data_IF_507249686145
#
_entry.id   IF_507249686145
#
_cell.length_a   1.000
_cell.length_b   1.000
_cell.length_c   1.000
_cell.angle_alpha   90.00
_cell.angle_beta   90.00
_cell.angle_gamma   90.00
#
_symmetry.space_group_name_H-M   'P 1'
#
loop_
_entity.id
_entity.type
_entity.pdbx_description
1 polymer ?
#
# COMPACT_ATOMS: atom_id res chain seq x y z
N UNK A 1 20.56 -23.57 -26.97
CA UNK A 1 19.76 -22.66 -26.22
C UNK A 1 19.99 -21.16 -27.15
N UNK A 2 18.87 -20.65 -27.75
CA UNK A 2 18.83 -19.86 -28.47
C UNK A 2 19.19 -18.48 -27.15
N UNK A 3 20.24 -17.79 -27.30
CA UNK A 3 20.05 -16.56 -26.48
C UNK A 3 18.60 -15.58 -27.03
N UNK A 4 18.04 -15.59 -25.90
CA UNK A 4 16.72 -14.22 -26.62
C UNK A 4 17.43 -12.92 -26.38
N UNK A 5 16.99 -12.54 -28.22
CA UNK A 5 17.69 -10.92 -28.40
C UNK A 5 17.36 -10.30 -27.22
N UNK A 6 18.27 -9.57 -27.05
CA UNK A 6 18.40 -8.42 -25.67
C UNK A 6 17.33 -6.98 -25.91
N UNK A 7 16.59 -6.85 -25.00
CA UNK A 7 15.58 -5.64 -25.68
C UNK A 7 16.14 -4.81 -26.37
N UNK A 8 15.60 -4.03 -26.97
CA UNK A 8 15.87 -3.37 -27.86
C UNK A 8 15.45 -2.09 -27.12
N UNK A 9 16.49 -1.50 -26.85
CA UNK A 9 16.35 -0.05 -26.07
C UNK A 9 15.37 1.38 -26.94
N UNK A 10 14.35 1.71 -26.52
CA UNK A 10 13.60 2.73 -27.12
C UNK A 10 14.12 4.00 -27.38
N UNK A 11 14.44 4.32 -28.94
CA UNK A 11 15.29 5.50 -29.60
C UNK A 11 14.45 6.28 -28.90
N UNK A 12 13.86 6.54 -28.16
CA UNK A 12 12.61 7.70 -28.26
C UNK A 12 12.73 8.19 -26.59
N UNK A 13 13.48 9.82 -26.02
CA UNK A 13 13.73 10.05 -24.85
C UNK A 13 12.73 9.54 -23.98
N UNK A 14 11.14 10.35 -24.66
CA UNK A 14 10.50 9.76 -23.47
C UNK A 14 9.76 8.78 -22.95
N UNK A 15 10.09 7.63 -23.82
CA UNK A 15 10.26 6.62 -23.38
C UNK A 15 11.01 5.82 -22.81
N UNK A 16 11.90 6.59 -22.67
CA UNK A 16 13.47 5.76 -21.77
C UNK A 16 13.03 6.90 -20.56
N UNK A 17 12.55 7.90 -20.56
CA UNK A 17 11.96 8.44 -19.16
C UNK A 17 11.12 8.01 -18.14
N UNK A 18 9.96 7.51 -18.97
CA UNK A 18 8.88 6.73 -18.49
C UNK A 18 9.70 5.59 -18.10
N UNK A 19 10.53 5.05 -18.66
CA UNK A 19 10.82 3.09 -18.16
C UNK A 19 11.88 3.84 -16.85
N UNK A 20 12.28 4.65 -17.07
CA UNK A 20 13.28 5.36 -15.86
C UNK A 20 12.34 5.43 -14.81
N UNK A 21 11.27 5.78 -14.50
CA UNK A 21 10.18 5.84 -13.59
C UNK A 21 9.44 4.66 -13.56
N UNK A 22 9.11 3.66 -14.30
CA UNK A 22 8.45 2.79 -14.02
C UNK A 22 9.07 1.04 -13.74
N UNK A 23 10.73 1.27 -14.26
CA UNK A 23 11.75 -0.11 -14.18
C UNK A 23 12.44 0.39 -13.10
N UNK A 24 13.00 1.43 -13.74
CA UNK A 24 14.08 1.95 -12.52
C UNK A 24 13.92 2.11 -11.09
N UNK A 25 12.33 3.00 -10.84
CA UNK A 25 12.15 3.62 -9.45
C UNK A 25 12.06 1.58 -8.63
N UNK A 26 11.70 1.16 -9.59
CA UNK A 26 11.04 -0.12 -8.52
C UNK A 26 12.38 -0.95 -8.41
N UNK A 27 13.07 -0.76 -9.42
CA UNK A 27 14.81 -1.91 -9.09
C UNK A 27 15.44 -0.80 -7.56
N UNK A 28 15.40 0.24 -8.11
CA UNK A 28 16.31 1.20 -6.38
C UNK A 28 14.98 0.56 -5.76
N UNK A 29 14.02 0.51 -5.41
CA UNK A 29 13.31 0.62 -4.06
C UNK A 29 13.62 -0.90 -3.94
N UNK A 30 13.67 -1.57 -4.86
CA UNK A 30 13.50 -3.32 -4.19
C UNK A 30 14.95 -3.26 -3.18
N UNK A 31 15.98 -2.58 -3.29
CA UNK A 31 17.16 -2.41 -2.32
C UNK A 31 16.56 -2.57 -1.02
N UNK A 32 15.39 -1.60 -0.55
CA UNK A 32 14.62 -1.53 0.58
C UNK A 32 13.66 -2.34 1.01
N UNK A 33 12.82 -2.54 -0.06
CA UNK A 33 11.94 -3.39 0.58
C UNK A 33 11.29 -3.94 -1.22
N UNK A 34 10.76 -5.48 -0.79
CA UNK A 34 9.74 -5.27 -1.75
C UNK A 34 8.60 -5.47 -2.05
N UNK A 35 7.85 -5.14 -0.49
CA UNK A 35 6.59 -4.53 -0.98
C UNK A 35 6.81 -3.31 -1.97
N UNK A 36 7.42 -2.55 -1.06
CA UNK A 36 7.81 -1.14 -1.95
C UNK A 36 8.19 -1.40 -3.83
N UNK A 37 8.93 -2.22 -4.17
CA UNK A 37 8.81 -2.35 -5.55
C UNK A 37 7.73 -2.76 -6.04
N UNK A 38 6.67 -4.06 -5.35
CA UNK A 38 5.66 -4.42 -5.81
C UNK A 38 4.24 -3.55 -6.39
N UNK A 39 5.20 -2.10 -4.88
CA UNK A 39 3.48 -1.28 -5.33
C UNK A 39 4.11 -0.27 -6.73
N UNK A 40 5.74 0.19 -6.41
CA UNK A 40 5.76 0.87 -7.69
C UNK A 40 5.69 0.19 -8.86
N UNK A 41 6.15 -1.43 -9.20
CA UNK A 41 5.01 -1.54 -10.52
C UNK A 41 3.58 -1.36 -10.88
N UNK A 42 3.15 -1.35 -9.87
CA UNK A 42 1.30 -1.44 -10.09
C UNK A 42 1.41 -0.30 -10.63
N UNK A 43 1.17 -0.66 -12.07
CA UNK A 43 1.00 0.70 -12.95
C UNK A 43 1.27 0.95 -14.26
N UNK A 44 2.20 -0.83 -14.65
CA UNK A 44 2.73 -0.35 -15.67
C UNK A 44 1.90 -0.79 -16.92
N UNK A 45 0.31 -0.68 -16.83
CA UNK A 45 -0.55 -0.50 -17.78
C UNK A 45 -0.39 1.44 -18.29
N UNK A 46 -0.37 2.02 -17.82
CA UNK A 46 -0.29 3.43 -17.97
C UNK A 46 1.49 3.79 -18.34
N UNK A 47 2.05 3.31 -18.46
CA UNK A 47 3.62 2.94 -19.07
C UNK A 47 3.25 2.65 -20.69
N UNK A 48 2.18 2.02 -21.04
CA UNK A 48 1.74 2.14 -22.01
C UNK A 48 1.87 2.99 -23.13
N UNK A 49 1.59 4.12 -22.50
CA UNK A 49 1.30 5.61 -23.24
C UNK A 49 2.57 6.41 -22.56
N UNK A 50 3.51 6.48 -22.96
CA UNK A 50 4.70 7.19 -22.39
C UNK A 50 4.63 8.44 -21.83
N UNK A 51 3.46 9.45 -22.52
CA UNK A 51 3.62 10.54 -21.91
C UNK A 51 1.96 10.50 -20.08
N UNK A 52 1.68 9.64 -20.69
CA UNK A 52 0.99 9.30 -19.37
C UNK A 52 1.23 8.90 -18.30
N UNK A 53 2.94 7.53 -18.71
CA UNK A 53 3.15 7.14 -17.73
C UNK A 53 4.02 8.04 -17.14
N UNK A 54 5.11 9.03 -17.53
CA UNK A 54 5.66 10.14 -17.15
C UNK A 54 5.02 11.50 -16.70
N UNK A 55 3.76 11.63 -16.99
CA UNK A 55 3.25 12.66 -16.43
C UNK A 55 2.47 11.96 -14.91
N UNK A 56 1.65 11.16 -14.93
CA UNK A 56 0.65 10.88 -13.65
C UNK A 56 1.35 10.40 -12.47
N UNK A 57 2.40 9.83 -12.61
CA UNK A 57 3.19 9.97 -11.61
C UNK A 57 4.03 11.89 -10.67
N UNK A 58 4.07 11.89 -11.57
CA UNK A 58 5.26 13.50 -11.30
C UNK A 58 2.99 14.57 -10.87
N UNK A 59 2.46 14.39 -11.37
CA UNK A 59 1.16 15.05 -10.97
C UNK A 59 0.45 14.80 -9.78
N UNK A 60 0.32 13.12 -9.64
CA UNK A 60 0.42 12.61 -8.23
C UNK A 60 0.84 13.28 -7.22
N UNK A 61 2.29 12.94 -7.46
CA UNK A 61 3.05 13.56 -6.06
C UNK A 61 2.55 15.00 -6.19
N UNK A 62 2.95 15.80 -7.11
CA UNK A 62 2.69 17.23 -6.85
C UNK A 62 1.20 17.39 -5.91
N UNK A 63 -0.10 16.46 -6.48
CA UNK A 63 -1.02 17.01 -5.69
C UNK A 63 -1.36 16.21 -4.51
N UNK A 64 -0.21 15.40 -4.12
CA UNK A 64 -0.16 15.17 -3.05
C UNK A 64 0.77 15.75 -1.87
N UNK A 65 1.64 16.40 -2.74
CA UNK A 65 2.83 17.75 -1.96
C UNK A 65 1.45 19.19 -1.74
N UNK A 66 0.70 19.55 -2.42
CA UNK A 66 0.06 20.13 -2.14
C UNK A 66 -1.17 20.13 -1.12
N UNK A 67 -1.59 18.96 -1.12
CA UNK A 67 -2.11 18.46 0.49
C UNK A 67 -1.70 18.35 1.17
N UNK A 68 -0.24 17.81 1.77
CA UNK A 68 0.51 17.93 2.73
C UNK A 68 0.56 18.97 2.97
N UNK A 69 1.13 20.68 2.43
CA UNK A 69 1.54 21.79 2.52
C UNK A 69 0.21 21.95 3.01
N UNK A 70 -1.44 22.47 2.36
CA UNK A 70 -2.42 23.46 3.02
C UNK A 70 -3.22 22.83 3.71
N UNK A 71 -3.66 20.72 3.60
CA UNK A 71 -4.10 20.65 4.64
C UNK A 71 -5.64 21.23 4.07
N UNK A 72 -6.29 20.35 3.16
CA UNK A 72 -7.59 21.16 2.51
C UNK A 72 -8.20 20.95 3.06
N UNK A 73 -9.54 21.40 3.77
CA UNK A 73 -10.56 20.96 4.27
C UNK A 73 -10.01 19.56 5.93
N UNK A 74 -9.19 19.79 6.40
CA UNK A 74 -8.94 19.02 7.48
C UNK A 74 -7.85 20.11 8.35
N UNK A 75 -7.90 20.09 9.78
CA UNK A 75 -6.84 20.56 10.79
C UNK A 75 -5.99 19.99 11.11
N UNK A 76 -6.67 18.49 11.80
CA UNK A 76 -5.71 17.44 12.25
C UNK A 76 -5.31 16.46 11.82
N UNK A 77 -5.92 15.88 10.98
CA UNK A 77 -5.68 14.70 10.40
C UNK A 77 -6.26 14.63 9.32
N UNK A 78 -6.23 13.68 7.71
CA UNK A 78 -7.01 13.62 6.32
C UNK A 78 -7.70 12.66 6.59
N UNK A 79 -7.89 12.46 7.46
CA UNK A 79 -10.06 11.47 7.84
C UNK A 79 -10.82 12.53 7.88
N UNK A 80 -10.62 13.89 8.62
CA UNK A 80 -11.37 14.73 8.39
C UNK A 80 -12.09 14.96 6.93
N UNK A 81 -11.33 15.47 6.34
CA UNK A 81 -11.97 15.49 4.55
C UNK A 81 -12.23 14.30 3.95
N UNK A 82 -13.29 14.08 3.80
CA UNK A 82 -13.63 13.62 2.83
C UNK A 82 -13.40 13.57 1.21
N UNK A 83 -13.77 14.42 1.09
CA UNK A 83 -12.71 14.41 -0.45
C UNK A 83 -11.64 14.43 -0.89
N UNK A 84 -10.25 14.45 -0.02
CA UNK A 84 -9.17 13.86 0.34
C UNK A 84 -9.09 12.07 0.33
N UNK A 85 -10.12 11.92 1.11
CA UNK A 85 -10.25 10.25 1.01
C UNK A 85 -10.85 9.40 0.11
N UNK A 86 -11.59 10.29 -1.10
CA UNK A 86 -12.05 10.00 -1.88
C UNK A 86 -11.31 9.95 -3.17
N UNK A 87 -10.32 10.87 -2.94
CA UNK A 87 -9.22 10.71 -3.97
C UNK A 87 -8.24 9.72 -3.67
N UNK A 88 -7.74 9.65 -2.04
CA UNK A 88 -6.80 8.52 -1.85
C UNK A 88 -7.19 7.09 -2.50
N UNK A 89 -8.57 6.92 -1.90
CA UNK A 89 -8.92 5.55 -2.64
C UNK A 89 -8.81 5.33 -4.09
N UNK A 90 -9.84 6.19 -4.90
CA UNK A 90 -9.52 6.21 -6.18
C UNK A 90 -8.22 6.28 -6.74
N UNK A 91 -6.99 6.62 -6.50
CA UNK A 91 -5.78 6.78 -7.35
C UNK A 91 -5.04 5.98 -6.70
N UNK A 92 -4.73 5.10 -5.03
CA UNK A 92 -4.67 3.94 -5.37
C UNK A 92 -5.40 2.51 -5.73
N UNK A 93 -6.76 2.96 -5.85
CA UNK A 93 -7.75 1.82 -6.56
C UNK A 93 -7.39 2.14 -8.06
N UNK A 94 -6.59 2.77 -8.88
CA UNK A 94 -6.12 3.23 -10.01
C UNK A 94 -5.00 2.68 -10.32
N UNK A 95 -4.14 2.46 -9.31
CA UNK A 95 -2.75 2.17 -9.23
C UNK A 95 -1.78 2.63 -8.32
N UNK A 96 -1.45 0.94 -7.73
CA UNK A 96 -0.70 1.01 -5.94
C UNK A 96 0.45 2.38 -6.26
N UNK A 97 1.16 2.34 -7.48
CA UNK A 97 2.16 3.30 -7.77
C UNK A 97 1.70 4.68 -7.95
N UNK A 98 1.09 5.35 -8.35
CA UNK A 98 0.41 6.09 -8.44
C UNK A 98 0.03 6.54 -6.70
N UNK A 99 -0.64 5.35 -5.65
CA UNK A 99 -0.68 5.78 -4.18
C UNK A 99 0.67 5.91 -4.06
N UNK A 100 1.63 5.19 -4.17
CA UNK A 100 3.07 5.54 -3.43
C UNK A 100 3.42 6.98 -3.82
N UNK A 101 3.14 7.45 -4.78
CA UNK A 101 3.44 9.36 -5.10
C UNK A 101 2.76 9.94 -4.50
N UNK A 102 1.34 10.01 -4.79
CA UNK A 102 0.76 10.20 -3.98
C UNK A 102 1.23 10.73 -2.30
N UNK A 103 1.03 9.33 -1.58
CA UNK A 103 1.72 9.33 -0.26
C UNK A 103 3.40 10.02 -0.48
N UNK A 104 4.32 9.91 -0.67
CA UNK A 104 5.22 10.64 -0.93
C UNK A 104 5.49 11.95 -0.96
N UNK A 105 4.27 12.39 -2.17
CA UNK A 105 4.00 14.23 -2.19
C UNK A 105 3.12 14.44 -0.47
N UNK A 106 2.30 13.70 -0.08
CA UNK A 106 1.76 14.21 0.97
C UNK A 106 2.32 14.50 2.07
N UNK A 107 3.83 13.51 2.32
CA UNK A 107 4.53 13.13 3.63
C UNK A 107 5.71 13.93 3.32
N UNK A 108 6.05 14.22 2.41
CA UNK A 108 7.19 15.68 2.15
C UNK A 108 6.70 16.75 1.91
N UNK A 109 5.28 17.15 1.79
CA UNK A 109 4.52 18.30 1.49
C UNK A 109 4.31 18.97 3.32
N UNK A 110 3.59 17.54 3.91
CA UNK A 110 3.55 17.69 4.89
C UNK A 110 4.82 17.96 6.20
N UNK A 111 5.84 17.30 5.96
CA UNK A 111 6.73 17.19 7.03
C UNK A 111 7.75 18.71 6.55
N UNK A 112 7.73 18.84 6.07
CA UNK A 112 8.88 20.31 5.40
C UNK A 112 8.51 21.25 4.77
N UNK A 113 6.75 21.53 5.05
CA UNK A 113 6.25 23.00 4.64
C UNK A 113 5.28 23.07 5.36
N UNK A 114 4.24 21.99 5.40
CA UNK A 114 3.16 22.04 6.42
C UNK A 114 3.16 22.88 7.91
N UNK A 115 1.97 23.46 8.41
CA UNK A 115 2.22 24.04 9.33
C UNK A 115 1.40 23.11 10.20
N UNK A 116 1.66 22.60 11.66
CA UNK A 116 1.10 22.18 12.42
C UNK A 116 1.21 22.93 14.06
N UNK A 117 -0.16 23.87 13.85
CA UNK A 117 -0.37 24.33 15.12
C UNK A 117 -0.84 23.81 16.38
N UNK A 118 -1.02 22.52 16.46
CA UNK A 118 -0.89 21.45 17.19
C UNK A 118 0.28 21.05 18.01
N UNK A 119 1.51 21.06 17.12
CA UNK A 119 2.55 20.28 17.32
C UNK A 119 3.33 21.51 17.37
N UNK A 120 3.18 22.71 16.90
CA UNK A 120 4.30 23.29 17.26
C UNK A 120 3.99 24.26 18.93
N UNK A 121 2.87 23.56 19.83
CA UNK A 121 2.89 23.88 21.11
C UNK A 121 3.52 23.34 22.10
N UNK A 122 4.10 21.74 21.46
CA UNK A 122 5.06 21.49 21.91
C UNK A 122 6.70 21.85 21.94
N UNK A 123 7.14 22.56 23.27
CA UNK A 123 8.16 22.93 22.85
C UNK A 123 8.98 22.09 22.90
N UNK A 124 10.10 21.80 22.25
CA UNK A 124 11.19 21.01 22.83
C UNK A 124 11.92 20.96 24.29
N UNK A 125 11.13 21.19 25.25
CA UNK A 125 11.43 21.59 26.35
C UNK A 125 11.41 19.69 27.19
N UNK A 126 10.95 18.62 26.36
CA UNK A 126 10.60 17.47 27.27
C UNK A 126 10.94 16.37 26.44
N UNK A 127 11.81 15.64 26.38
CA UNK A 127 12.27 14.43 25.46
C UNK A 127 11.50 13.51 25.45
N UNK A 128 10.40 13.76 25.98
CA UNK A 128 9.21 12.67 25.74
C UNK A 128 7.95 13.17 24.65
N UNK A 129 8.36 14.67 24.38
CA UNK A 129 7.08 15.50 23.57
C UNK A 129 7.45 14.81 21.98
N UNK A 130 9.10 14.14 21.42
CA UNK A 130 9.22 14.17 19.98
C UNK A 130 8.51 12.68 20.15
N UNK A 131 8.49 11.91 20.58
CA UNK A 131 7.91 10.25 20.50
C UNK A 131 6.36 10.79 20.12
N UNK A 132 6.04 11.72 21.06
CA UNK A 132 4.02 12.23 20.84
C UNK A 132 4.56 12.63 19.64
N UNK A 133 4.81 14.06 19.25
CA UNK A 133 5.15 14.66 18.02
C UNK A 133 5.24 13.59 16.57
N UNK A 134 6.37 13.32 16.49
CA UNK A 134 6.42 12.68 15.31
C UNK A 134 5.91 10.94 15.79
N UNK A 135 5.31 10.66 16.15
CA UNK A 135 4.68 9.20 16.37
C UNK A 135 3.11 9.39 15.60
N UNK A 136 2.68 10.74 16.16
CA UNK A 136 1.32 11.36 15.29
C UNK A 136 1.61 11.13 14.12
N UNK A 137 2.51 11.99 13.55
CA UNK A 137 3.01 12.15 12.33
C UNK A 137 3.16 10.82 11.45
N UNK A 138 3.80 9.88 12.17
CA UNK A 138 3.89 8.85 11.82
C UNK A 138 2.58 7.53 11.34
N UNK A 139 1.68 8.05 12.19
CA UNK A 139 0.57 7.02 12.56
C UNK A 139 -0.51 7.51 11.15
N UNK A 140 -0.44 8.97 10.94
CA UNK A 140 -1.41 9.81 10.05
C UNK A 140 -0.52 9.35 8.53
N UNK A 141 0.64 9.09 8.71
CA UNK A 141 0.81 8.61 6.93
C UNK A 141 0.87 7.14 6.74
N UNK A 142 1.11 6.59 7.47
CA UNK A 142 0.60 5.08 7.88
C UNK A 142 -0.96 4.88 7.40
N UNK A 143 -1.82 5.61 7.79
CA UNK A 143 -2.96 5.71 7.51
C UNK A 143 -3.40 5.54 6.39
N UNK A 144 -2.59 6.84 5.90
CA UNK A 144 -2.68 7.19 4.33
C UNK A 144 -2.06 6.46 3.69
N UNK A 145 -0.50 6.36 3.57
CA UNK A 145 -0.31 4.69 2.89
C UNK A 145 -0.78 3.52 2.91
N UNK A 146 -1.90 3.22 3.92
CA UNK A 146 -2.39 1.97 3.76
C UNK A 146 -3.45 2.06 3.12
N UNK A 147 -4.40 3.07 3.02
CA UNK A 147 -5.52 3.44 2.14
C UNK A 147 -4.96 3.95 0.62
N UNK A 148 -4.17 4.53 0.19
CA UNK A 148 -3.76 4.63 -0.94
C UNK A 148 -2.74 3.89 -1.62
N UNK A 149 -2.08 2.98 -0.94
CA UNK A 149 -0.86 1.34 -1.05
C UNK A 149 -1.31 0.34 -0.76
N UNK A 150 -1.25 0.23 0.36
CA UNK A 150 -1.58 -0.95 1.44
C UNK A 150 -2.41 -1.73 0.95
N UNK A 151 -3.90 -1.27 0.71
CA UNK A 151 -5.11 -1.95 0.38
C UNK A 151 -5.31 -2.26 -1.09
N UNK A 152 -5.09 -1.56 -1.75
CA UNK A 152 -4.52 -2.27 -3.42
C UNK A 152 -4.02 -3.13 -3.76
N UNK A 153 -2.59 -3.20 -3.04
CA UNK A 153 -1.79 -4.45 -2.98
C UNK A 153 -2.45 -5.75 -2.36
N UNK A 154 -2.72 -4.97 -1.05
CA UNK A 154 -3.33 -6.72 -0.32
C UNK A 154 -4.58 -7.11 -1.34
N UNK A 155 -5.66 -6.22 -2.11
CA UNK A 155 -6.54 -7.32 -2.63
C UNK A 155 -5.99 -7.90 -3.75
N UNK A 156 -4.61 -6.97 -4.25
CA UNK A 156 -4.69 -7.99 -5.50
C UNK A 156 -3.47 -9.22 -5.14
N UNK A 157 -2.80 -9.10 -3.97
CA UNK A 157 -2.20 -10.22 -3.40
C UNK A 157 -3.17 -11.30 -3.14
N UNK A 158 -4.26 -11.07 -2.49
CA UNK A 158 -5.59 -12.24 -2.25
C UNK A 158 -6.36 -12.50 -3.39
N UNK A 159 -6.31 -11.55 -4.20
CA UNK A 159 -7.03 -11.88 -5.74
C UNK A 159 -6.45 -12.98 -6.61
N UNK A 160 -4.87 -12.84 -6.56
CA UNK A 160 -4.14 -13.80 -7.16
C UNK A 160 -4.00 -15.39 -6.72
N UNK A 161 -4.77 -15.84 -5.38
CA UNK A 161 -4.98 -16.46 -4.71
C UNK A 161 -6.35 -17.34 -5.23
N UNK A 162 -6.96 -16.86 -6.25
CA UNK A 162 -8.37 -17.35 -6.76
C UNK A 162 -7.84 -17.32 -8.11
N UNK A 163 -6.66 -17.87 -8.70
CA UNK A 163 -6.52 -17.97 -10.29
C UNK A 163 -6.46 -19.43 -10.51
N UNK A 164 -7.86 -19.59 -11.58
CA UNK A 164 -8.43 -20.85 -12.02
C UNK A 164 -7.44 -21.85 -13.06
N UNK A 165 -7.48 -22.86 -13.27
CA UNK A 165 -6.12 -23.56 -14.01
C UNK A 165 -6.16 -23.49 -15.43
N UNK A 166 -5.32 -23.53 -15.70
CA UNK A 166 -5.04 -23.48 -17.43
C UNK A 166 -6.23 -23.53 -18.21
N UNK A 167 -6.99 -25.18 -17.79
CA UNK A 167 -7.97 -25.92 -18.65
C UNK A 167 -9.22 -25.01 -18.52
N UNK A 168 -9.37 -23.81 -17.92
CA UNK A 168 -10.65 -23.08 -17.87
C UNK A 168 -10.09 -21.91 -18.84
N UNK A 169 -11.55 -21.67 -19.69
CA UNK A 169 -11.91 -21.02 -20.47
C UNK A 169 -11.40 -19.43 -20.19
N UNK A 170 -10.48 -18.81 -20.91
CA UNK A 170 -9.58 -17.53 -20.54
C UNK A 170 -10.50 -16.59 -20.09
N UNK A 171 -11.92 -16.39 -20.56
CA UNK A 171 -12.95 -15.46 -20.30
C UNK A 171 -13.20 -16.05 -19.10
N UNK A 172 -13.68 -16.71 -18.50
CA UNK A 172 -14.14 -16.99 -17.07
C UNK A 172 -13.39 -17.29 -16.11
N UNK A 173 -11.73 -17.16 -16.37
CA UNK A 173 -10.41 -16.89 -15.58
C UNK A 173 -10.83 -15.67 -15.04
N UNK A 174 -10.60 -14.16 -16.24
CA UNK A 174 -10.44 -13.25 -16.35
C UNK A 174 -11.84 -12.76 -15.18
N UNK A 175 -13.04 -13.18 -15.42
CA UNK A 175 -14.10 -13.14 -15.17
C UNK A 175 -13.82 -13.32 -13.27
N UNK A 176 -13.71 -13.94 -13.30
CA UNK A 176 -13.34 -15.02 -11.64
C UNK A 176 -12.20 -14.07 -11.11
N UNK A 177 -11.12 -13.67 -11.87
CA UNK A 177 -9.66 -13.22 -11.66
C UNK A 177 -10.49 -11.23 -11.00
N UNK A 178 -11.03 -10.82 -12.17
CA UNK A 178 -11.59 -9.77 -11.99
C UNK A 178 -12.44 -9.42 -10.74
N UNK A 179 -13.29 -10.47 -10.65
CA UNK A 179 -14.56 -10.78 -9.48
C UNK A 179 -13.84 -10.43 -8.53
N UNK A 180 -12.94 -11.07 -8.13
CA UNK A 180 -12.24 -11.11 -7.22
C UNK A 180 -11.38 -10.45 -6.31
N UNK A 181 -10.91 -9.44 -7.91
CA UNK A 181 -10.08 -7.88 -7.50
C UNK A 181 -10.79 -7.39 -7.10
N UNK A 182 -12.15 -7.23 -7.41
CA UNK A 182 -13.22 -6.13 -6.91
C UNK A 182 -14.00 -6.11 -5.94
N UNK A 183 -14.05 -7.55 -5.63
CA UNK A 183 -15.10 -7.38 -4.56
C UNK A 183 -13.84 -7.55 -3.08
N UNK A 184 -12.33 -7.90 -3.00
CA UNK A 184 -11.57 -8.15 -1.84
C UNK A 184 -11.19 -6.29 -1.97
N UNK A 185 -11.12 -5.76 -3.21
CA UNK A 185 -10.44 -4.24 -2.71
C UNK A 185 -11.88 -3.83 -2.23
N UNK A 186 -13.06 -3.90 -2.56
CA UNK A 186 -14.23 -3.17 -1.55
C UNK A 186 -14.22 -3.56 -0.41
N UNK A 187 -13.86 -4.73 0.12
CA UNK A 187 -14.18 -5.75 1.38
C UNK A 187 -13.35 -4.85 2.22
N UNK A 188 -11.78 -4.37 1.54
CA UNK A 188 -10.31 -4.13 2.39
C UNK A 188 -10.47 -2.58 2.44
N UNK A 189 -10.77 -2.14 1.77
CA UNK A 189 -11.45 -0.07 1.84
C UNK A 189 -12.25 -0.19 2.86
N UNK A 190 -13.42 -1.43 2.96
CA UNK A 190 -14.24 -1.44 3.92
C UNK A 190 -14.21 -1.64 5.35
N UNK A 191 -13.27 -2.58 5.35
CA UNK A 191 -12.44 -2.50 6.91
C UNK A 191 -11.63 -1.38 6.99
N UNK A 192 -10.81 -1.13 6.26
CA UNK A 192 -10.34 0.20 6.53
C UNK A 192 -11.00 1.60 7.38
N UNK A 193 -12.13 1.82 6.68
CA UNK A 193 -13.00 2.69 6.95
C UNK A 193 -13.67 2.63 8.28
N UNK A 194 -13.81 1.17 8.70
CA UNK A 194 -14.48 1.11 10.12
C UNK A 194 -12.78 0.64 11.22
N UNK A 195 -11.43 0.51 10.69
CA UNK A 195 -10.94 0.56 11.50
C UNK A 195 -9.91 1.99 11.43
N UNK A 196 -10.19 3.00 10.85
CA UNK A 196 -9.45 3.86 10.54
C UNK A 196 -10.18 5.38 11.86
N UNK A 197 -11.14 4.92 12.35
CA UNK A 197 -11.55 6.12 13.42
C UNK A 197 -10.54 5.05 14.69
N UNK A 198 -10.28 4.30 14.64
CA UNK A 198 -9.75 3.48 15.76
C UNK A 198 -8.05 3.56 15.82
N UNK A 199 -7.39 4.03 14.54
CA UNK A 199 -6.45 3.65 14.19
C UNK A 199 -5.94 5.17 14.44
N UNK A 200 -7.06 6.45 14.44
CA UNK A 200 -6.58 7.54 14.27
C UNK A 200 -6.55 8.14 15.59
N UNK A 201 -7.20 7.46 16.75
CA UNK A 201 -7.22 7.74 18.29
C UNK A 201 -5.57 7.90 18.92
N UNK A 202 -4.96 7.31 18.45
CA UNK A 202 -2.99 7.03 19.49
C UNK A 202 -2.91 8.60 18.77
N UNK A 203 -3.44 9.12 17.60
CA UNK A 203 -2.46 10.25 16.78
C UNK A 203 -3.10 11.61 18.11
N UNK A 204 -4.58 12.06 18.52
CA UNK A 204 -4.75 12.96 19.43
C UNK A 204 -4.46 12.35 20.84
N UNK A 205 -4.43 11.67 21.08
CA UNK A 205 -4.53 10.88 22.17
C UNK A 205 -2.70 11.59 22.65
N UNK A 206 -1.58 11.21 21.84
CA UNK A 206 -0.37 11.50 21.91
C UNK A 206 0.60 12.94 21.66
N UNK A 207 -0.80 13.60 20.87
CA UNK A 207 -0.80 15.21 20.92
C UNK A 207 -1.51 15.62 21.85
N UNK A 208 -1.70 15.38 23.50
CA UNK A 208 -2.69 15.55 24.47
C UNK A 208 -3.84 16.48 23.92
N UNK A 209 -4.33 15.76 22.91
CA UNK A 209 -5.96 16.31 22.16
C UNK A 209 -6.79 15.73 21.99
N UNK A 210 -7.94 15.91 21.80
CA UNK A 210 -9.29 15.22 21.75
C UNK A 210 -10.05 14.69 20.76
N UNK A 211 -9.81 13.60 19.91
CA UNK A 211 -10.82 13.40 18.82
C UNK A 211 -11.68 14.42 18.43
N UNK A 212 -11.58 14.93 17.13
CA UNK A 212 -12.57 15.67 16.61
C UNK A 212 -13.70 14.47 16.04
N UNK A 213 -14.98 14.82 16.81
CA UNK A 213 -16.27 14.12 15.59
C UNK A 213 -15.76 14.17 14.22
N UNK A 214 -15.49 15.33 13.69
CA UNK A 214 -15.48 14.72 12.13
C UNK A 214 -14.47 13.97 12.01
N UNK A 215 -13.52 14.10 12.57
CA UNK A 215 -12.26 12.94 11.99
C UNK A 215 -12.78 11.58 12.37
N UNK A 216 -13.59 11.41 13.18
CA UNK A 216 -14.05 9.87 12.99
C UNK A 216 -15.92 9.46 12.21
N UNK A 217 -16.42 10.49 12.04
CA UNK A 217 -17.46 10.47 11.38
C UNK A 217 -17.88 10.20 9.82
N UNK A 218 -16.93 11.19 9.59
CA UNK A 218 -16.86 10.93 8.16
C UNK A 218 -16.18 9.76 7.44
N UNK A 219 -15.23 8.74 8.35
CA UNK A 219 -15.41 7.87 7.72
C UNK A 219 -15.69 6.30 8.09
N UNK A 220 -17.01 6.97 8.93
CA UNK A 220 -18.15 6.03 9.77
C UNK A 220 -19.25 6.20 9.12
N UNK A 221 -19.84 7.53 8.73
CA UNK A 221 -20.92 7.64 7.82
C UNK A 221 -20.64 7.87 6.10
N UNK A 222 -19.54 8.16 6.07
CA UNK A 222 -19.31 8.22 4.53
C UNK A 222 -18.24 7.02 4.06
N UNK A 223 -18.35 6.06 4.82
CA UNK A 223 -16.99 4.76 4.86
C UNK A 223 -17.81 4.52 3.19
N UNK A 224 -19.14 4.07 2.96
CA UNK A 224 -19.80 3.67 2.04
C UNK A 224 -18.94 4.05 0.51
N UNK A 225 -19.26 5.20 0.86
CA UNK A 225 -18.81 6.44 -0.74
C UNK A 225 -17.20 6.26 -1.31
N UNK A 226 -16.15 6.37 0.00
CA UNK A 226 -15.24 5.69 -0.05
C UNK A 226 -14.95 4.40 -0.79
N UNK A 227 -15.74 3.21 -0.21
CA UNK A 227 -15.71 1.77 -0.65
C UNK A 227 -16.57 2.10 -2.49
N UNK A 228 -17.13 2.56 -2.76
CA UNK A 228 -18.04 2.98 -3.99
C UNK A 228 -17.12 3.43 -5.08
N UNK A 229 -16.45 4.62 -4.52
CA UNK A 229 -15.55 5.25 -5.66
C UNK A 229 -14.18 3.98 -6.02
N UNK A 230 -14.10 3.48 -4.67
CA UNK A 230 -12.53 2.70 -5.00
C UNK A 230 -13.03 1.27 -6.04
N UNK A 231 -14.26 0.75 -5.45
CA UNK A 231 -14.46 -0.26 -6.62
C UNK A 231 -15.22 0.03 -8.23
N UNK A 232 -15.42 1.42 -7.96
CA UNK A 232 -15.84 2.04 -9.70
C UNK A 232 -14.37 2.38 -10.23
N UNK A 233 -13.35 2.95 -9.49
CA UNK A 233 -11.86 2.67 -10.26
C UNK A 233 -11.28 1.53 -10.34
N UNK A 234 -11.24 0.35 -9.32
CA UNK A 234 -11.07 -0.77 -9.41
C UNK A 234 -11.24 -1.49 -11.11
N UNK A 235 -13.04 -1.30 -11.19
CA UNK A 235 -13.58 -1.84 -12.54
C UNK A 235 -12.76 -0.54 -13.25
N UNK A 236 -12.47 0.55 -13.40
CA UNK A 236 -11.96 1.08 -14.51
C UNK A 236 -10.70 1.11 -14.93
N UNK A 237 -10.04 0.63 -13.85
CA UNK A 237 -8.35 -0.05 -14.35
C UNK A 237 -8.44 -1.17 -14.91
N UNK A 238 -9.90 -2.26 -14.02
CA UNK A 238 -9.66 -3.37 -15.37
C UNK A 238 -10.03 -3.40 -16.61
N UNK A 239 -10.85 -2.80 -16.95
CA UNK A 239 -11.38 -2.61 -18.52
C UNK A 239 -9.99 -1.80 -18.61
N UNK A 240 -9.23 -0.38 -18.86
CA UNK A 240 -7.97 0.06 -19.36
C UNK A 240 -7.34 -1.17 -19.35
N UNK A 241 -6.90 -1.96 -18.44
CA UNK A 241 -5.64 -3.10 -19.05
C UNK A 241 -6.50 -3.98 -19.55
N UNK A 242 -7.74 -4.53 -19.60
CA UNK A 242 -8.15 -5.53 -20.51
C UNK A 242 -8.13 -4.84 -22.52
N UNK A 243 -8.93 -3.65 -22.00
CA UNK A 243 -8.89 -2.79 -23.36
C UNK A 243 -7.30 -2.46 -24.17
N UNK A 244 -6.07 -2.37 -23.02
CA UNK A 244 -4.82 -2.66 -23.56
C UNK A 244 -3.93 -4.09 -24.04
N UNK A 245 -4.08 -5.20 -23.16
CA UNK A 245 -3.90 -6.48 -23.27
C UNK A 245 -4.22 -7.26 -24.52
N UNK A 246 -4.89 -6.66 -25.22
CA UNK A 246 -5.60 -7.18 -26.60
C UNK A 246 -5.03 -7.00 -27.64
N UNK A 247 -4.09 -7.22 -28.80
CA UNK A 247 -3.67 -6.98 -29.69
C UNK A 247 -3.94 -8.10 -30.53
N UNK A 248 -5.15 -7.85 -30.68
CA UNK A 248 -5.88 -9.11 -31.96
C UNK A 248 -5.09 -9.19 -33.26
N UNK A 249 -4.19 -10.21 -33.02
CA UNK A 249 -3.91 -10.50 -34.62
C UNK A 249 -2.65 -11.38 -34.33
N UNK A 250 -2.55 -12.25 -35.23
CA UNK A 250 -1.30 -13.41 -35.31
C UNK A 250 -0.22 -12.64 -35.78
N UNK A 251 0.47 -11.10 -35.95
CA UNK A 251 1.48 -10.85 -35.95
C UNK A 251 1.72 -9.67 -34.57
N UNK A 252 1.33 -10.27 -33.88
CA UNK A 252 0.91 -9.21 -32.66
C UNK A 252 2.37 -9.58 -32.11
N UNK A 253 3.13 -8.38 -32.12
CA UNK A 253 4.35 -8.10 -31.38
C UNK A 253 4.50 -7.99 -29.78
N UNK A 254 4.95 -8.69 -28.85
CA UNK A 254 4.94 -8.46 -27.68
C UNK A 254 4.57 -7.04 -26.84
N UNK A 255 3.20 -7.28 -26.03
CA UNK A 255 2.92 -6.02 -25.59
C UNK A 255 3.65 -5.46 -25.00
N UNK A 256 3.99 -3.79 -25.12
CA UNK A 256 5.62 -3.37 -24.11
C UNK A 256 4.92 -3.19 -22.74
N UNK A 257 3.68 -3.78 -22.08
CA UNK A 257 3.75 -3.67 -20.78
C UNK A 257 4.34 -5.21 -20.38
N UNK A 258 3.91 -6.40 -21.44
CA UNK A 258 5.04 -7.82 -20.83
C UNK A 258 6.22 -7.50 -21.31
N UNK A 259 6.57 -6.54 -21.85
CA UNK A 259 8.16 -6.49 -21.89
C UNK A 259 8.87 -5.71 -20.07
N UNK A 260 8.26 -4.64 -19.77
CA UNK A 260 8.36 -3.99 -18.89
C UNK A 260 8.50 -4.88 -17.78
N UNK A 261 7.25 -5.99 -17.80
CA UNK A 261 7.14 -7.20 -16.73
C UNK A 261 8.15 -7.74 -16.80
N UNK A 262 8.30 -8.76 -18.13
CA UNK A 262 9.61 -9.30 -18.25
C UNK A 262 11.00 -9.34 -17.85
N UNK A 263 11.31 -7.71 -18.29
CA UNK A 263 12.61 -6.96 -17.60
C UNK A 263 12.58 -6.74 -15.85
N UNK A 264 11.81 -6.39 -15.39
CA UNK A 264 11.86 -6.21 -14.35
C UNK A 264 11.93 -7.75 -13.58
N UNK A 265 11.60 -8.50 -14.00
CA UNK A 265 11.58 -10.48 -13.45
C UNK A 265 12.88 -10.81 -13.64
N UNK A 266 13.36 -10.32 -14.95
CA UNK A 266 14.54 -11.04 -15.19
C UNK A 266 15.97 -10.16 -15.25
N UNK A 267 15.66 -9.07 -14.25
CA UNK A 267 16.85 -8.15 -13.17
C UNK A 267 16.95 -9.19 -11.88
N UNK A 268 18.17 -9.30 -11.88
CA UNK A 268 18.71 -10.28 -10.41
C UNK A 268 17.89 -9.58 -9.38
N UNK A 269 17.42 -10.87 -8.83
CA UNK A 269 16.94 -10.64 -7.15
C UNK A 269 18.21 -9.88 -6.09
N UNK A 270 17.89 -8.14 -5.85
CA UNK A 270 18.36 -8.05 -5.39
C UNK A 270 17.52 -8.26 -4.03
N UNK A 271 18.66 -8.88 -2.94
CA UNK A 271 18.23 -9.25 -1.54
C UNK A 271 17.97 -7.50 -0.77
N UNK A 272 16.54 -7.78 -0.27
CA UNK A 272 15.54 -6.24 0.39
C UNK A 272 16.82 -6.06 1.83
N UNK A 273 16.75 -4.80 2.27
CA UNK A 273 17.78 -4.29 3.71
C UNK A 273 16.80 -5.44 4.27
N UNK A 274 16.00 -5.06 4.16
CA UNK A 274 15.73 -5.81 5.61
C UNK A 274 15.35 -7.30 5.54
N UNK A 275 15.96 -7.97 4.61
CA UNK A 275 15.97 -9.67 4.11
C UNK A 275 17.25 -10.00 5.20
N UNK A 276 18.50 -9.03 5.27
CA UNK A 276 19.55 -8.79 5.72
C UNK A 276 19.79 -8.66 7.23
N UNK A 277 18.45 -8.44 7.64
CA UNK A 277 18.33 -7.92 9.12
C UNK A 277 18.49 -9.35 10.26
N UNK A 278 19.05 -9.71 10.96
CA UNK A 278 18.55 -11.15 11.99
C UNK A 278 17.42 -10.81 12.10
N UNK A 279 16.87 -12.29 11.93
CA UNK A 279 14.84 -12.58 11.60
C UNK A 279 14.39 -12.23 13.24
N UNK A 280 15.35 -12.14 14.11
CA UNK A 280 14.84 -12.01 15.78
C UNK A 280 14.10 -10.72 15.74
N UNK A 281 15.66 -10.04 15.20
CA UNK A 281 15.31 -8.23 15.17
C UNK A 281 14.48 -7.81 14.42
N UNK A 282 14.07 -8.16 13.34
CA UNK A 282 12.48 -8.34 12.55
C UNK A 282 11.72 -8.51 12.79
N UNK A 283 11.10 -9.46 13.73
CA UNK A 283 10.27 -9.75 14.55
C UNK A 283 9.81 -9.30 15.72
N UNK A 284 10.99 -8.28 16.35
CA UNK A 284 10.98 -7.27 17.62
C UNK A 284 10.56 -6.42 17.01
N UNK A 285 11.04 -5.72 15.90
CA UNK A 285 10.90 -4.46 14.78
C UNK A 285 9.15 -4.58 14.76
N UNK A 286 8.91 -5.57 14.12
CA UNK A 286 6.93 -5.49 13.52
C UNK A 286 6.33 -5.73 14.90
N UNK A 287 6.75 -6.97 16.30
CA UNK A 287 6.01 -6.24 17.23
C UNK A 287 6.22 -4.91 17.86
N UNK A 288 7.39 -3.84 17.92
CA UNK A 288 7.32 -2.91 18.50
C UNK A 288 6.67 -1.79 17.96
N UNK A 289 6.79 -1.73 16.12
CA UNK A 289 5.71 -1.04 15.59
C UNK A 289 4.48 -0.78 15.74
N UNK A 290 4.10 -2.93 15.74
CA UNK A 290 2.26 -3.03 16.07
C UNK A 290 2.05 -2.07 17.30
N UNK A 291 2.60 -2.21 18.40
CA UNK A 291 2.20 -1.81 19.63
C UNK A 291 2.31 -0.30 19.67
N UNK A 292 3.36 0.13 19.31
CA UNK A 292 3.30 1.59 19.29
C UNK A 292 2.42 2.20 18.54
N UNK A 293 1.78 1.16 17.25
CA UNK A 293 0.34 2.08 16.65
C UNK A 293 -0.99 1.61 17.29
N UNK A 294 -0.50 0.52 18.16
CA UNK A 294 -1.91 0.24 18.90
C UNK A 294 -2.04 0.86 20.55
N UNK A 295 -0.82 1.32 20.69
CA UNK A 295 -0.24 2.08 22.17
C UNK A 295 -1.29 3.31 22.59
N UNK A 296 -2.11 4.01 21.80
CA UNK A 296 -2.72 5.33 22.35
C UNK A 296 -4.16 4.40 21.82
N UNK A 297 -4.53 2.97 22.34
CA UNK A 297 -5.88 2.82 22.49
C UNK A 297 -6.06 2.12 24.41
N UNK A 298 -4.91 1.87 24.45
CA UNK A 298 -4.43 1.75 26.13
C UNK A 298 -4.89 2.66 27.01
N UNK A 299 -5.62 2.43 27.93
CA UNK A 299 -5.82 3.02 29.21
C UNK A 299 -4.52 3.52 29.98
N UNK A 300 -3.44 2.23 30.24
CA UNK A 300 -2.14 1.89 31.03
C UNK A 300 -1.15 1.95 30.17
N UNK A 301 0.34 2.25 30.52
CA UNK A 301 1.26 1.22 29.47
C UNK A 301 1.95 0.33 29.88
N UNK A 302 1.51 -0.60 31.24
CA UNK A 302 1.35 -2.14 31.01
C UNK A 302 0.87 -3.12 30.39
N UNK A 303 -0.88 -2.44 29.45
CA UNK A 303 -1.56 -2.95 28.10
C UNK A 303 -0.35 -3.00 27.66
N UNK A 304 0.45 -1.95 27.03
CA UNK A 304 0.91 -2.16 25.76
C UNK A 304 1.90 -3.16 26.05
N UNK A 305 2.81 -3.32 26.73
CA UNK A 305 3.65 -4.25 27.16
C UNK A 305 3.00 -5.71 26.99
N UNK A 306 2.11 -5.97 27.42
CA UNK A 306 1.64 -7.11 27.26
C UNK A 306 1.36 -7.50 25.88
N UNK A 307 0.81 -6.14 25.61
CA UNK A 307 0.09 -6.19 23.87
C UNK A 307 1.69 -6.93 22.80
N UNK A 308 2.68 -5.94 23.08
CA UNK A 308 3.97 -6.36 22.64
C UNK A 308 4.71 -8.02 22.73
N UNK A 309 4.62 -7.90 24.28
CA UNK A 309 5.13 -9.64 24.77
C UNK A 309 4.06 -10.87 23.52
N UNK A 310 2.61 -10.53 23.78
CA UNK A 310 1.66 -11.28 22.94
C UNK A 310 1.94 -10.95 21.11
N UNK A 311 2.18 -10.13 20.94
CA UNK A 311 2.49 -10.11 19.49
C UNK A 311 3.86 -10.42 19.25
N UNK A 312 4.77 -10.18 19.76
CA UNK A 312 6.43 -10.75 19.69
C UNK A 312 6.25 -12.31 19.77
N UNK A 313 5.34 -12.71 20.79
CA UNK A 313 5.41 -14.27 20.42
C UNK A 313 4.51 -15.01 19.85
N UNK A 314 3.69 -14.54 18.85
CA UNK A 314 2.66 -15.23 18.07
C UNK A 314 3.38 -14.43 16.71
N UNK A 315 4.50 -14.00 16.55
CA UNK A 315 4.93 -13.38 15.57
C UNK A 315 6.25 -14.62 15.92
N UNK A 316 6.80 -15.20 16.51
CA UNK A 316 7.70 -16.11 16.87
C UNK A 316 7.50 -17.52 16.69
N UNK A 317 6.06 -17.55 17.04
CA UNK A 317 5.15 -18.81 16.91
C UNK A 317 4.75 -18.91 15.85
N UNK A 318 4.87 -18.12 14.43
CA UNK A 318 4.97 -18.22 13.37
C UNK A 318 5.58 -18.20 12.75
N UNK A 319 6.73 -17.80 12.81
CA UNK A 319 8.48 -17.80 12.35
C UNK A 319 8.81 -19.12 12.05
N UNK A 320 9.94 -19.34 10.86
CA UNK A 320 10.36 -20.24 10.77
C UNK A 320 11.42 -20.76 11.89
N UNK A 321 11.41 -20.13 12.98
CA UNK A 321 12.59 -20.17 13.94
C UNK A 321 11.94 -21.62 14.91
N UNK A 322 10.66 -21.13 15.16
CA UNK A 322 9.92 -22.72 15.33
C UNK A 322 9.47 -23.61 14.28
N UNK A 323 9.68 -24.11 13.90
CA UNK A 323 9.36 -25.30 13.44
C UNK A 323 8.57 -26.43 14.10
N UNK A 324 7.03 -25.52 14.38
CA UNK A 324 5.94 -25.98 14.34
C UNK A 324 5.30 -26.99 13.21
N UNK A 325 5.54 -28.09 13.85
CA UNK A 325 5.13 -29.44 12.64
C UNK A 325 3.46 -29.09 12.58
N UNK A 326 2.87 -28.29 12.00
CA UNK A 326 1.40 -27.62 11.56
C UNK A 326 1.25 -28.81 10.43
N UNK A 327 2.21 -29.72 10.17
CA UNK A 327 1.63 -30.57 9.39
C UNK A 327 1.47 -32.45 9.93
N UNK A 328 1.27 -32.14 11.33
CA UNK A 328 0.88 -33.16 12.02
C UNK A 328 -0.10 -32.89 12.65
N UNK A 329 -0.58 -31.31 13.02
CA UNK A 329 -1.98 -31.01 13.32
C UNK A 329 -2.66 -30.78 11.94
N UNK A 330 -2.49 -30.42 10.81
CA UNK A 330 -3.23 -31.33 9.31
C UNK A 330 -3.29 -32.41 9.15
N UNK A 331 -2.34 -33.47 9.40
CA UNK A 331 -3.12 -34.98 9.78
C UNK A 331 -3.56 -35.48 10.26
N UNK A 332 -3.81 -34.59 11.78
CA UNK A 332 -4.96 -34.95 13.13
C UNK A 332 -5.76 -34.21 12.66
N UNK A 333 -6.22 -33.67 12.29
CA UNK A 333 -7.34 -32.97 11.53
C UNK A 333 -7.76 -33.92 10.42
N UNK A 334 -6.92 -33.92 9.62
CA UNK A 334 -7.34 -35.04 8.55
C UNK A 334 -7.65 -36.47 8.97
N UNK A 335 -8.08 -37.18 10.13
CA UNK A 335 -8.28 -38.20 10.91
C UNK A 335 -9.38 -38.01 11.69
N UNK A 336 -9.97 -36.95 11.82
CA UNK A 336 -11.26 -36.59 12.68
C UNK A 336 -12.78 -36.68 11.23
N UNK A 337 -13.71 -37.57 11.09
CA UNK A 337 -14.36 -37.47 10.23
C UNK A 337 -15.24 -36.83 10.49
N UNK A 338 -15.36 -35.97 9.06
CA UNK A 338 -16.68 -34.71 9.24
C UNK A 338 -18.10 -35.59 9.71
#
# INVERSE_FOLDING_TARGET
>A
MTATPLPQTPNDPLSRAAEGIWVGVPLALRRFSAGLAVSAVDGLYLAIRPIVGLLAPVLVFVLGLIIGVFHPGFDYVFTEALWVLLLIAVVGALSGALGLYLTLGFVLGDLLLGEHPQWDRFGNSDLLDIPAQYGSMFLTYALFAMLAVGVPIAAKSFAAEFRLPASVPRAVRALVGLGALVLISGLLVWVWTQSAPLLVRPVFVWADARPTVIAMSTTQENGVWIVILAVLATVGRAFVQLSLANPIGPDSKPDRMSQLEDRFQTDEPVRPLMSRMPLLVRLFLRAAILTALLSGLYAAFWQAWLTFGVLLFAQVLTSPLLPLNLGAYARFMAKIPR
#
